data_IF_257495071928
#
_entry.id   IF_257495071928
#
_cell.length_a   1.000
_cell.length_b   1.000
_cell.length_c   1.000
_cell.angle_alpha   90.00
_cell.angle_beta   90.00
_cell.angle_gamma   90.00
#
_symmetry.space_group_name_H-M   'P 1'
#
loop_
_entity.id
_entity.type
_entity.pdbx_description
1 polymer ?
#
# COMPACT_ATOMS: atom_id res chain seq x y z
N UNK A 1 -3.52 7.64 1.40
CA UNK A 1 -2.99 6.79 0.30
C UNK A 1 -2.74 5.09 0.38
N UNK A 2 -2.92 4.63 -0.71
CA UNK A 2 -2.02 2.77 -0.38
C UNK A 2 -0.60 2.63 0.36
N UNK A 3 -0.25 3.57 1.07
CA UNK A 3 1.29 3.00 1.91
C UNK A 3 1.16 2.44 3.26
N UNK A 4 0.24 2.04 3.72
CA UNK A 4 0.03 1.67 5.12
C UNK A 4 0.86 1.07 5.78
N UNK A 5 1.77 0.40 5.31
CA UNK A 5 2.59 -0.35 5.60
C UNK A 5 3.66 0.29 6.80
N UNK A 6 4.62 1.36 5.86
CA UNK A 6 5.62 2.03 6.44
C UNK A 6 5.24 2.83 7.70
N UNK A 7 3.87 3.54 7.46
CA UNK A 7 3.05 4.08 8.58
C UNK A 7 2.85 2.93 10.07
N UNK A 8 2.39 1.76 9.65
CA UNK A 8 2.20 0.70 10.91
C UNK A 8 4.01 0.54 11.28
N UNK A 9 4.61 0.66 10.72
CA UNK A 9 5.65 0.49 11.28
C UNK A 9 6.79 1.74 12.15
N UNK A 10 6.10 2.99 11.54
CA UNK A 10 6.42 3.82 12.35
C UNK A 10 6.03 3.97 13.78
N UNK A 11 4.44 3.67 13.29
CA UNK A 11 3.28 3.59 14.49
C UNK A 11 4.26 2.32 16.23
N UNK A 12 5.02 1.41 15.59
CA UNK A 12 5.53 0.29 16.23
C UNK A 12 7.09 0.67 17.05
N UNK A 13 7.32 1.43 16.49
CA UNK A 13 8.50 2.13 16.63
C UNK A 13 8.78 3.69 17.05
N UNK A 14 7.92 4.07 17.91
CA UNK A 14 7.44 5.68 18.64
C UNK A 14 8.28 5.72 19.15
N UNK A 15 8.98 4.98 19.82
CA UNK A 15 10.38 5.11 21.03
C UNK A 15 11.19 5.15 20.29
N UNK A 16 11.72 4.95 19.33
CA UNK A 16 12.99 5.32 18.57
C UNK A 16 12.88 6.73 17.80
N UNK A 17 11.94 7.58 18.05
CA UNK A 17 11.44 8.64 17.28
C UNK A 17 11.78 9.97 18.45
N UNK A 18 12.57 11.06 18.30
CA UNK A 18 11.88 12.18 18.97
C UNK A 18 10.31 12.28 19.48
N UNK A 19 10.08 12.95 20.68
CA UNK A 19 8.71 13.44 20.94
C UNK A 19 7.71 14.10 19.72
N UNK A 20 8.51 15.11 19.21
CA UNK A 20 7.62 15.68 18.98
C UNK A 20 7.60 14.77 17.10
N UNK A 21 8.34 14.08 16.85
CA UNK A 21 8.37 13.24 15.73
C UNK A 21 7.09 12.06 15.69
N UNK A 22 7.41 11.29 17.13
CA UNK A 22 6.46 10.58 18.03
C UNK A 22 4.95 10.63 17.68
N UNK A 23 4.53 12.54 18.43
CA UNK A 23 3.30 12.78 17.90
C UNK A 23 2.70 12.62 16.61
N UNK A 24 3.78 13.54 16.05
CA UNK A 24 3.37 13.65 14.51
C UNK A 24 2.83 12.15 13.68
N UNK A 25 3.70 11.28 14.25
CA UNK A 25 3.50 10.18 13.57
C UNK A 25 2.22 9.70 13.55
N UNK A 26 1.39 9.79 15.02
CA UNK A 26 0.15 9.47 15.65
C UNK A 26 -0.83 10.38 14.47
N UNK A 27 -0.58 10.92 14.76
CA UNK A 27 -1.31 12.29 13.75
C UNK A 27 -1.26 12.13 12.45
N UNK A 28 -0.70 11.66 11.71
CA UNK A 28 -0.28 11.41 10.25
C UNK A 28 -0.91 10.14 9.79
N UNK A 29 -0.85 9.70 11.29
CA UNK A 29 -1.26 7.91 10.68
C UNK A 29 -2.62 7.79 10.75
N UNK A 30 -3.51 8.71 11.82
CA UNK A 30 -5.05 8.42 11.76
C UNK A 30 -5.64 9.45 10.57
N UNK A 31 -4.82 10.63 10.14
CA UNK A 31 -5.44 11.38 8.89
C UNK A 31 -5.22 10.46 7.52
N UNK A 32 -3.98 9.77 7.38
CA UNK A 32 -4.01 8.41 6.64
C UNK A 32 -4.93 7.61 6.73
N UNK A 33 -5.21 6.74 7.61
CA UNK A 33 -6.05 5.94 7.73
C UNK A 33 -7.75 6.10 7.56
N UNK A 34 -8.21 7.69 8.18
CA UNK A 34 -9.27 8.71 7.29
C UNK A 34 -9.32 8.62 5.96
N UNK A 35 -8.35 8.96 5.56
CA UNK A 35 -7.85 9.34 3.40
C UNK A 35 -7.92 7.85 2.88
N UNK A 36 -7.54 6.64 3.56
CA UNK A 36 -7.61 5.68 2.71
C UNK A 36 -8.81 5.02 2.34
N UNK A 37 -9.45 4.64 4.28
CA UNK A 37 -11.04 4.41 3.72
C UNK A 37 -11.51 5.18 3.15
N UNK A 38 -11.72 6.45 3.20
CA UNK A 38 -12.74 7.45 2.39
C UNK A 38 -12.65 6.82 1.07
N UNK A 39 -10.83 6.82 0.34
CA UNK A 39 -10.86 6.62 -0.80
C UNK A 39 -11.89 5.05 -1.20
N UNK A 40 -11.42 4.29 -0.84
CA UNK A 40 -11.98 2.67 -0.71
C UNK A 40 -13.85 2.93 -0.57
N UNK A 41 -14.47 3.77 0.17
CA UNK A 41 -15.47 4.57 0.48
C UNK A 41 -16.13 5.08 -0.42
N UNK A 42 -15.40 5.46 -1.41
CA UNK A 42 -15.75 6.47 -3.13
C UNK A 42 -15.76 5.88 -3.93
N UNK A 43 -14.52 4.45 -3.93
CA UNK A 43 -14.62 3.77 -5.16
C UNK A 43 -13.50 3.92 -6.05
N UNK A 44 -12.61 5.09 -5.32
CA UNK A 44 -11.69 5.54 -5.79
C UNK A 44 -10.48 4.68 -6.39
N UNK A 45 -9.83 4.48 -7.77
CA UNK A 45 -8.76 3.73 -8.09
C UNK A 45 -7.61 3.34 -7.74
N UNK A 46 -7.56 2.68 -6.87
CA UNK A 46 -6.66 2.55 -6.10
C UNK A 46 -5.19 1.26 -6.83
N UNK A 47 -3.88 2.01 -6.56
CA UNK A 47 -2.74 1.15 -6.67
C UNK A 47 -1.96 1.21 -5.65
N UNK A 48 -1.54 -0.43 -5.34
CA UNK A 48 -0.70 -0.31 -4.15
C UNK A 48 0.71 -0.10 -4.08
N UNK A 49 1.18 0.72 -3.08
CA UNK A 49 2.78 1.06 -3.19
C UNK A 49 3.19 1.04 -0.97
N UNK A 50 4.13 0.52 -1.02
CA UNK A 50 4.31 0.18 0.32
C UNK A 50 5.51 1.03 1.10
N UNK A 51 6.31 1.93 0.32
CA UNK A 51 7.33 2.84 0.67
C UNK A 51 8.03 2.31 1.92
N UNK A 52 8.51 1.43 1.28
CA UNK A 52 9.84 0.65 1.49
C UNK A 52 11.20 1.53 1.87
N UNK A 53 11.37 1.51 3.60
CA UNK A 53 12.19 2.62 3.55
C UNK A 53 13.73 2.24 3.78
N UNK A 54 13.76 1.14 3.60
CA UNK A 54 15.04 0.20 4.60
C UNK A 54 15.64 -1.01 3.86
N UNK A 55 17.11 -0.55 3.56
CA UNK A 55 17.93 -1.80 3.25
C UNK A 55 18.09 -2.59 4.80
N UNK A 56 18.30 -2.42 5.47
CA UNK A 56 18.73 -3.52 6.93
C UNK A 56 17.31 -4.23 6.74
N UNK A 57 17.83 -5.73 6.82
CA UNK A 57 17.09 -6.58 6.69
C UNK A 57 16.18 -7.33 8.34
N UNK A 58 16.48 -6.30 8.99
CA UNK A 58 15.77 -6.51 10.32
C UNK A 58 15.29 -5.29 10.38
N UNK A 59 14.99 -4.39 9.90
CA UNK A 59 13.80 -3.57 9.85
C UNK A 59 12.26 -3.59 9.72
N UNK A 60 11.37 -3.29 10.04
CA UNK A 60 10.06 -3.41 9.83
C UNK A 60 10.20 -3.01 8.16
N UNK A 61 10.23 -1.87 8.22
CA UNK A 61 10.66 -1.29 6.13
C UNK A 61 11.39 -2.42 5.57
N UNK A 62 11.95 -3.40 5.92
CA UNK A 62 12.82 -3.69 4.98
C UNK A 62 12.08 -4.45 3.48
N UNK A 63 13.43 -4.31 2.68
CA UNK A 63 12.72 -5.38 1.00
C UNK A 63 12.24 -6.20 1.74
N UNK A 64 11.21 -7.00 1.10
CA UNK A 64 10.30 -8.26 0.99
C UNK A 64 9.48 -8.09 1.83
N UNK A 65 9.29 -7.26 2.77
CA UNK A 65 7.76 -7.17 3.27
C UNK A 65 6.75 -6.26 2.97
N UNK A 66 7.07 -6.03 1.94
CA UNK A 66 5.61 -5.10 1.09
C UNK A 66 4.51 -6.09 1.03
N UNK A 67 4.21 -7.34 1.20
CA UNK A 67 3.19 -8.44 1.45
C UNK A 67 2.28 -8.20 2.14
N UNK A 68 2.67 -6.79 3.38
CA UNK A 68 1.86 -6.49 4.12
C UNK A 68 0.94 -5.27 4.02
N UNK A 69 0.81 -4.69 2.77
CA UNK A 69 0.52 -3.66 2.16
C UNK A 69 -0.86 -4.46 2.09
N UNK A 70 -0.99 -5.39 1.31
CA UNK A 70 -1.60 -6.25 -0.03
C UNK A 70 -3.27 -6.88 1.09
N UNK A 71 -2.80 -7.38 2.25
CA UNK A 71 -3.78 -8.35 2.89
C UNK A 71 -4.05 -7.86 4.40
N UNK A 72 -3.12 -7.62 5.03
CA UNK A 72 -3.39 -6.47 6.35
C UNK A 72 -3.54 -5.09 6.93
N UNK A 73 -3.44 -4.44 5.34
CA UNK A 73 -3.43 -3.03 5.07
C UNK A 73 -5.22 -3.14 3.96
N UNK A 74 -4.88 -3.40 2.89
CA UNK A 74 -5.66 -3.02 2.01
C UNK A 74 -7.16 -3.17 2.21
N UNK A 75 -7.16 -5.05 2.40
CA UNK A 75 -8.76 -5.78 2.96
C UNK A 75 -8.46 -5.01 4.59
N UNK A 76 -8.42 -4.32 5.21
CA UNK A 76 -8.34 -3.85 6.33
C UNK A 76 -9.43 -2.78 6.17
N UNK A 77 -8.67 -1.92 5.79
CA UNK A 77 -9.15 -1.18 4.47
C UNK A 77 -10.87 -0.58 4.03
N UNK A 78 -10.77 -1.85 3.84
CA UNK A 78 -11.97 -1.98 3.58
C UNK A 78 -11.89 -2.58 1.59
N UNK A 79 -10.83 -3.03 1.14
CA UNK A 79 -10.75 -3.55 -0.09
C UNK A 79 -11.34 -4.97 0.04
N UNK A 80 -12.32 -5.47 -0.90
CA UNK A 80 -12.21 -6.84 -1.08
C UNK A 80 -10.88 -7.42 -1.01
N UNK A 81 -10.96 -8.75 -1.18
CA UNK A 81 -9.21 -9.95 -1.64
C UNK A 81 -9.18 -9.76 -2.73
N UNK A 82 -10.18 -9.33 -4.14
CA UNK A 82 -9.67 -9.51 -5.92
C UNK A 82 -9.63 -8.24 -5.88
N UNK A 83 -9.74 -7.31 -4.92
CA UNK A 83 -10.07 -5.44 -4.99
C UNK A 83 -8.29 -5.35 -4.57
N UNK A 84 -7.73 -5.50 -3.68
CA UNK A 84 -6.41 -5.70 -3.30
C UNK A 84 -5.82 -6.40 -4.62
N UNK A 85 -5.94 -7.81 -4.58
CA UNK A 85 -5.11 -7.69 -5.95
C UNK A 85 -5.55 -7.15 -7.19
N UNK A 86 -6.26 -6.71 -7.77
CA UNK A 86 -6.10 -5.99 -8.55
C UNK A 86 -5.33 -4.19 -8.32
N UNK A 87 -5.38 -4.30 -7.11
CA UNK A 87 -4.72 -2.91 -6.51
C UNK A 87 -3.78 -3.19 -6.93
N UNK A 88 -2.97 -4.16 -6.52
CA UNK A 88 -1.43 -4.95 -6.26
C UNK A 88 -1.05 -5.43 -7.65
N UNK A 89 -1.64 -5.51 -8.84
CA UNK A 89 -1.48 -5.81 -10.21
C UNK A 89 -1.97 -5.03 -11.21
N UNK A 90 -3.13 -5.20 -11.95
CA UNK A 90 -3.42 -4.10 -12.55
C UNK A 90 -3.61 -2.90 -12.85
N UNK A 91 -4.42 -2.71 -11.63
CA UNK A 91 -4.45 -1.13 -11.44
C UNK A 91 -3.00 -0.41 -11.40
N UNK A 92 -2.21 -1.47 -10.48
CA UNK A 92 -0.73 -0.79 -10.56
C UNK A 92 -0.21 -0.59 -11.78
N UNK A 93 -0.30 -1.47 -13.07
CA UNK A 93 0.31 -1.27 -14.02
C UNK A 93 -0.22 -0.23 -14.96
N UNK A 94 -1.34 -0.43 -14.95
CA UNK A 94 -1.79 1.30 -15.58
C UNK A 94 -1.16 2.47 -14.99
N UNK A 95 -0.43 2.87 -13.75
CA UNK A 95 -0.26 3.93 -13.20
C UNK A 95 1.57 3.92 -14.02
N UNK A 96 1.79 3.20 -14.68
CA UNK A 96 3.35 2.54 -15.52
C UNK A 96 3.01 3.03 -16.42
N UNK A 97 1.77 2.83 -17.05
CA UNK A 97 1.90 3.35 -18.43
C UNK A 97 1.95 2.42 -19.72
N UNK A 98 3.11 2.35 -20.30
CA UNK A 98 3.29 1.00 -21.79
C UNK A 98 3.48 -0.44 -21.01
N UNK A 99 3.32 -0.38 -19.77
CA UNK A 99 3.52 -1.48 -19.21
C UNK A 99 2.54 -2.48 -19.01
N UNK A 100 1.00 -1.78 -19.02
CA UNK A 100 -0.31 -2.26 -19.15
C UNK A 100 -0.43 -2.26 -20.79
N UNK A 101 -1.23 -3.78 -21.24
CA UNK A 101 -1.47 -4.81 -19.92
C UNK A 101 -0.54 -6.05 -19.85
N UNK A 102 0.65 -5.57 -20.40
CA UNK A 102 2.12 -6.72 -20.42
C UNK A 102 2.30 -6.91 -19.04
N UNK A 103 1.53 -6.45 -18.25
CA UNK A 103 2.09 -6.29 -16.45
C UNK A 103 1.04 -6.49 -16.13
N UNK A 104 1.17 -7.05 -14.22
CA UNK A 104 -0.37 -7.06 -14.22
C UNK A 104 -1.70 -7.93 -13.83
N UNK A 105 -1.41 -8.72 -15.83
CA UNK A 105 -2.81 -9.42 -15.88
C UNK A 105 -2.33 -10.74 -16.51
N UNK A 106 -2.93 -11.65 -16.40
CA UNK A 106 -2.42 -12.92 -16.91
C UNK A 106 -4.03 -13.49 -17.92
N UNK A 107 -3.26 -13.37 -18.89
CA UNK A 107 -4.24 -13.16 -20.35
C UNK A 107 -3.63 -14.42 -21.53
N UNK A 108 -4.77 -14.68 -22.32
CA UNK A 108 -3.95 -15.10 -23.65
C UNK A 108 -3.15 -14.17 -24.31
N UNK A 109 -2.48 -14.63 -25.01
CA UNK A 109 -2.31 -13.58 -26.23
C UNK A 109 -2.85 -13.62 -27.12
N UNK A 110 -3.06 -12.03 -27.50
CA UNK A 110 -4.05 -11.26 -28.33
C UNK A 110 -5.64 -11.40 -28.30
N UNK A 111 -5.90 -11.73 -27.04
CA UNK A 111 -7.08 -11.10 -26.30
C UNK A 111 -7.32 -10.31 -26.13
N UNK A 112 -7.99 -9.04 -26.94
CA UNK A 112 -8.35 -7.63 -26.57
C UNK A 112 -9.39 -7.70 -25.74
N UNK A 113 -9.36 -7.37 -24.30
CA UNK A 113 -10.79 -7.20 -23.06
C UNK A 113 -10.91 -5.25 -23.71
#
# INVERSE_FOLDING_TARGET
MATRHVIEAGLKNLDTLNPQTADKMVQVANSHWESYTTAVRKNVKIALGTDISSSNPRADTAHGRNGQELTPNAVKAGLSPLQAAEAATINAAETLGKLSPRKGLISLAGTLI
#
